data_IF_418237102589
#
_entry.id   IF_418237102589
#
_cell.length_a   1.000
_cell.length_b   1.000
_cell.length_c   1.000
_cell.angle_alpha   90.00
_cell.angle_beta   90.00
_cell.angle_gamma   90.00
#
_symmetry.space_group_name_H-M   'P 1'
#
loop_
_entity.id
_entity.type
_entity.pdbx_description
1 polymer ?
#
# COMPACT_ATOMS: atom_id res chain seq x y z
N UNK A 1 -28.88 11.98 -11.88
CA UNK A 1 -27.29 11.95 -11.37
C UNK A 1 -26.32 10.96 -12.44
N UNK A 2 -25.84 12.08 -13.02
CA UNK A 2 -24.86 10.60 -13.92
C UNK A 2 -23.42 10.57 -14.07
N UNK A 3 -23.04 9.89 -12.76
CA UNK A 3 -21.83 9.27 -13.28
C UNK A 3 -21.31 8.93 -14.49
N UNK A 4 -21.00 9.92 -14.87
CA UNK A 4 -19.55 9.98 -16.21
C UNK A 4 -18.27 9.13 -16.11
N UNK A 5 -17.60 7.64 -16.01
CA UNK A 5 -16.51 7.41 -15.89
C UNK A 5 -15.84 7.83 -17.06
N UNK A 6 -14.78 8.41 -16.86
CA UNK A 6 -13.73 9.26 -17.74
C UNK A 6 -12.74 8.26 -17.71
N UNK A 7 -12.67 7.63 -19.15
CA UNK A 7 -12.11 6.26 -19.43
C UNK A 7 -10.91 7.34 -20.56
N UNK A 8 -9.58 7.72 -19.66
CA UNK A 8 -8.71 8.50 -20.84
C UNK A 8 -7.43 8.33 -19.91
N UNK A 9 -6.50 7.59 -21.29
CA UNK A 9 -5.31 7.34 -21.71
C UNK A 9 -4.84 8.06 -21.74
N UNK A 10 -3.30 8.45 -21.42
CA UNK A 10 -2.71 9.67 -21.46
C UNK A 10 -2.94 11.29 -20.91
N UNK A 11 -2.39 11.72 -19.89
CA UNK A 11 -2.11 12.70 -19.57
C UNK A 11 -3.27 13.28 -18.42
N UNK A 12 -4.43 12.71 -17.90
CA UNK A 12 -5.03 13.26 -17.56
C UNK A 12 -5.32 14.56 -16.50
N UNK A 13 -5.48 15.94 -17.59
CA UNK A 13 -6.57 16.94 -16.68
C UNK A 13 -7.02 16.83 -16.70
N UNK A 14 -8.09 16.22 -15.68
CA UNK A 14 -9.82 16.34 -14.86
C UNK A 14 -9.97 17.73 -14.77
N UNK A 15 -11.05 18.38 -15.48
CA UNK A 15 -11.38 19.61 -15.90
C UNK A 15 -12.78 19.42 -14.67
N UNK A 16 -12.94 19.98 -13.57
CA UNK A 16 -14.34 20.51 -13.19
C UNK A 16 -15.14 21.45 -13.67
N UNK A 17 -16.79 21.43 -13.89
CA UNK A 17 -17.37 22.24 -13.88
C UNK A 17 -16.86 23.43 -12.75
N UNK A 18 -16.98 24.61 -12.92
CA UNK A 18 -16.59 25.93 -11.85
C UNK A 18 -17.24 25.23 -10.53
N UNK A 19 -16.88 25.30 -9.20
CA UNK A 19 -17.90 24.89 -8.37
C UNK A 19 -17.93 26.17 -7.17
N UNK A 20 -18.58 26.67 -7.34
CA UNK A 20 -18.72 28.13 -6.58
C UNK A 20 -19.20 27.49 -4.71
N UNK A 21 -18.02 27.82 -3.78
CA UNK A 21 -18.40 28.17 -2.13
C UNK A 21 -18.63 29.33 -2.10
N UNK A 22 -19.85 29.11 -1.04
CA UNK A 22 -20.61 30.15 -0.28
C UNK A 22 -19.92 30.15 1.01
N UNK A 23 -19.83 31.44 1.94
CA UNK A 23 -19.53 31.14 3.04
C UNK A 23 -20.04 30.26 4.50
N UNK A 24 -19.33 29.48 4.76
CA UNK A 24 -19.75 28.60 5.32
C UNK A 24 -20.89 27.18 4.91
N UNK A 25 -20.67 26.97 3.86
CA UNK A 25 -20.61 25.87 3.05
C UNK A 25 -19.89 25.16 2.83
N UNK A 26 -19.69 23.76 2.90
CA UNK A 26 -19.08 22.46 2.21
C UNK A 26 -19.57 21.86 1.04
N UNK A 27 -19.05 21.55 -0.26
CA UNK A 27 -18.82 20.86 -1.32
C UNK A 27 -17.86 19.65 -1.15
N UNK A 28 -18.59 18.24 -1.66
CA UNK A 28 -18.03 17.17 -1.70
C UNK A 28 -17.61 16.83 -3.16
N UNK A 29 -16.35 16.50 -3.68
CA UNK A 29 -15.39 15.73 -4.63
C UNK A 29 -15.31 14.65 -4.59
N UNK A 30 -16.03 13.91 -5.20
CA UNK A 30 -15.57 12.37 -5.32
C UNK A 30 -14.79 12.24 -6.61
N UNK A 31 -13.46 11.52 -6.96
CA UNK A 31 -12.34 11.31 -7.83
C UNK A 31 -11.95 10.16 -7.66
N UNK A 32 -12.40 8.99 -8.67
CA UNK A 32 -12.55 7.80 -9.15
C UNK A 32 -11.28 7.84 -10.12
N UNK A 33 -10.13 6.85 -9.57
CA UNK A 33 -9.52 6.16 -10.58
C UNK A 33 -9.14 4.99 -10.35
N UNK A 34 -9.08 4.46 -12.02
CA UNK A 34 -8.76 3.58 -12.26
C UNK A 34 -6.92 2.85 -11.96
N UNK A 35 -6.94 2.14 -11.38
CA UNK A 35 -5.09 1.44 -11.47
C UNK A 35 -5.56 0.10 -12.17
N UNK A 36 -4.60 0.61 -12.96
CA UNK A 36 -4.18 -0.20 -14.17
C UNK A 36 -2.82 -1.20 -13.85
N UNK A 37 -1.94 -0.63 -13.17
CA UNK A 37 -0.67 -2.05 -12.83
C UNK A 37 -0.56 -1.52 -10.91
N UNK A 38 -0.19 -2.89 -10.28
CA UNK A 38 -0.11 -2.61 -8.76
C UNK A 38 1.10 -2.99 -8.51
N UNK A 39 1.82 -3.18 -9.39
CA UNK A 39 3.17 -3.67 -9.58
C UNK A 39 4.06 -2.53 -8.74
N UNK A 40 3.53 -1.38 -8.70
CA UNK A 40 4.58 -0.03 -8.66
C UNK A 40 3.75 0.73 -7.73
N UNK A 41 4.24 1.33 -6.66
CA UNK A 41 3.86 2.71 -5.77
C UNK A 41 3.33 3.49 -7.05
N UNK A 42 2.11 4.34 -6.74
CA UNK A 42 1.52 5.05 -7.80
C UNK A 42 1.87 6.56 -6.54
N UNK A 43 1.82 7.70 -7.41
CA UNK A 43 1.90 8.64 -6.52
C UNK A 43 0.90 9.36 -7.63
N UNK A 44 -0.40 10.00 -7.09
CA UNK A 44 -1.44 11.43 -7.41
C UNK A 44 -0.79 12.57 -7.45
N UNK A 45 -0.01 13.70 -8.19
CA UNK A 45 0.24 14.81 -7.71
C UNK A 45 -1.07 15.78 -8.15
N UNK A 46 -1.54 16.45 -7.47
CA UNK A 46 -3.11 17.27 -7.45
C UNK A 46 -2.12 18.89 -7.26
N UNK A 47 -2.93 19.59 -7.79
CA UNK A 47 -3.03 21.24 -7.66
C UNK A 47 -4.29 21.92 -8.02
N UNK A 48 -4.92 22.13 -6.64
CA UNK A 48 -6.37 22.45 -6.21
C UNK A 48 -6.27 24.61 -6.58
N UNK A 49 -6.38 24.86 -7.85
CA UNK A 49 -6.38 26.46 -7.80
C UNK A 49 -7.59 26.89 -7.87
N UNK A 50 -7.84 27.94 -6.88
CA UNK A 50 -9.33 28.81 -6.44
C UNK A 50 -8.72 30.00 -6.99
N UNK A 51 -9.99 30.93 -6.74
CA UNK A 51 -10.30 32.41 -6.75
C UNK A 51 -11.26 32.73 -5.60
N UNK A 52 -10.97 33.63 -5.22
CA UNK A 52 -11.21 34.65 -4.04
C UNK A 52 -12.06 35.87 -4.58
N UNK A 53 -13.28 35.94 -4.78
CA UNK A 53 -13.95 37.03 -5.14
C UNK A 53 -14.21 37.84 -4.33
N UNK A 54 -13.22 39.26 -4.44
CA UNK A 54 -13.51 40.13 -3.39
C UNK A 54 -13.77 41.46 -3.86
N UNK A 55 -14.43 42.60 -2.88
CA UNK A 55 -14.95 44.32 -3.44
C UNK A 55 -14.12 44.76 -4.41
N UNK A 56 -12.71 44.98 -3.73
CA UNK A 56 -11.68 45.27 -4.92
C UNK A 56 -11.10 44.60 -5.89
N UNK A 57 -10.99 43.15 -5.47
CA UNK A 57 -9.88 42.74 -6.49
C UNK A 57 -10.24 41.21 -5.90
N UNK A 58 -9.80 40.34 -7.06
CA UNK A 58 -10.43 39.42 -7.06
C UNK A 58 -8.79 38.39 -6.51
N UNK A 59 -8.72 37.01 -5.88
CA UNK A 59 -7.10 36.94 -5.65
C UNK A 59 -7.19 35.79 -5.95
N UNK A 60 -6.14 34.93 -6.54
CA UNK A 60 -6.28 33.31 -7.13
C UNK A 60 -4.74 32.75 -6.11
N UNK A 61 -5.31 31.80 -5.72
CA UNK A 61 -4.39 30.84 -5.09
C UNK A 61 -4.69 29.48 -5.34
N UNK A 62 -3.80 28.35 -4.87
CA UNK A 62 -3.67 26.83 -5.20
C UNK A 62 -3.13 26.45 -4.17
N UNK A 63 -3.51 25.54 -4.17
CA UNK A 63 -3.20 23.99 -2.97
C UNK A 63 -2.54 23.38 -3.73
N UNK A 64 -0.99 22.75 -3.59
CA UNK A 64 -0.87 21.66 -3.70
C UNK A 64 -0.78 20.16 -2.83
N UNK A 65 -1.18 19.29 -3.01
CA UNK A 65 -1.09 17.99 -2.41
C UNK A 65 -0.95 16.75 -3.28
N UNK A 66 -0.16 15.54 -2.57
CA UNK A 66 0.29 14.32 -3.12
C UNK A 66 -0.12 13.07 -2.18
N UNK A 67 -1.21 12.40 -2.82
CA UNK A 67 -1.74 11.30 -2.50
C UNK A 67 -0.38 10.04 -2.87
N UNK A 68 0.17 9.52 -2.24
CA UNK A 68 0.48 8.20 -2.56
C UNK A 68 0.28 6.91 -1.93
N UNK A 69 0.04 6.03 -2.97
CA UNK A 69 -0.65 4.88 -2.97
C UNK A 69 0.49 3.67 -3.39
N UNK A 70 0.99 3.34 -2.11
CA UNK A 70 2.25 2.36 -1.50
C UNK A 70 1.43 0.86 -2.41
N UNK A 71 2.31 0.20 -3.15
CA UNK A 71 2.03 -1.49 -2.75
C UNK A 71 1.40 -1.70 -1.57
N UNK A 72 1.63 -1.23 -0.57
CA UNK A 72 0.81 -2.34 0.85
C UNK A 72 -0.51 -1.63 0.81
N UNK A 73 -0.87 -0.80 0.30
CA UNK A 73 -2.30 -0.43 -0.44
C UNK A 73 -2.97 -1.53 -1.18
N UNK A 74 -2.57 -2.13 -2.01
CA UNK A 74 -2.97 -3.23 -3.13
C UNK A 74 -3.26 -4.71 -2.13
N UNK A 75 -3.03 -4.39 -1.00
CA UNK A 75 -2.89 -6.01 0.40
C UNK A 75 -4.02 -6.04 0.55
N UNK A 76 -4.54 -7.54 0.65
CA UNK A 76 -5.84 -7.55 1.09
C UNK A 76 -5.74 -8.69 2.24
N UNK A 77 -6.24 -8.73 3.83
CA UNK A 77 -5.98 -9.72 4.43
C UNK A 77 -6.30 -10.82 3.93
N UNK A 78 -6.04 -11.91 4.01
CA UNK A 78 -6.76 -13.51 3.71
C UNK A 78 -6.37 -14.59 4.75
N UNK A 79 -6.96 -15.08 5.54
CA UNK A 79 -6.67 -15.87 6.34
C UNK A 79 -6.25 -17.35 5.13
N UNK A 80 -5.57 -17.74 6.01
CA UNK A 80 -4.56 -19.09 5.13
C UNK A 80 -4.16 -20.14 6.50
N UNK A 81 -4.25 -21.25 6.73
CA UNK A 81 -4.01 -22.45 7.37
C UNK A 81 -2.89 -23.03 7.22
N UNK A 82 -1.62 -23.42 8.17
CA UNK A 82 -0.50 -24.09 7.90
C UNK A 82 -0.55 -25.37 7.09
N UNK A 83 -1.53 -25.89 6.72
CA UNK A 83 -1.29 -27.01 5.32
C UNK A 83 -1.33 -26.64 4.12
N UNK A 84 -2.27 -25.07 4.29
CA UNK A 84 -2.57 -25.14 2.88
C UNK A 84 -1.36 -23.76 2.78
N UNK A 85 -0.78 -23.12 3.40
CA UNK A 85 0.52 -22.30 3.18
C UNK A 85 1.58 -23.43 2.89
N UNK A 86 1.65 -24.13 3.51
CA UNK A 86 2.70 -25.36 2.92
C UNK A 86 2.65 -25.92 1.47
N UNK A 87 1.30 -26.40 1.38
CA UNK A 87 1.13 -26.19 -0.19
C UNK A 87 1.18 -25.58 -0.89
N UNK A 88 0.69 -23.94 -0.80
CA UNK A 88 1.72 -23.08 -1.88
C UNK A 88 3.15 -22.68 -1.39
N UNK A 89 3.79 -22.84 -0.68
CA UNK A 89 5.14 -23.00 -0.68
C UNK A 89 5.68 -24.14 -1.32
N UNK A 90 4.93 -25.24 -1.51
CA UNK A 90 5.72 -26.20 -2.23
C UNK A 90 5.29 -26.38 -4.07
N UNK A 91 4.31 -25.61 -4.01
CA UNK A 91 3.37 -26.14 -5.21
C UNK A 91 4.47 -25.05 -6.51
N UNK A 92 5.45 -24.70 -6.26
CA UNK A 92 5.63 -23.82 -7.51
C UNK A 92 5.42 -22.70 -7.95
N UNK A 93 3.99 -22.32 -7.83
CA UNK A 93 3.20 -21.38 -7.65
C UNK A 93 3.78 -19.87 -7.84
N UNK A 94 4.80 -19.67 -6.37
CA UNK A 94 5.34 -18.42 -6.40
C UNK A 94 6.76 -18.29 -7.03
N UNK A 95 6.85 -17.72 -7.62
CA UNK A 95 8.01 -17.98 -8.93
C UNK A 95 9.30 -16.97 -8.56
N UNK A 96 8.64 -15.99 -7.86
CA UNK A 96 9.47 -14.51 -7.23
C UNK A 96 9.83 -15.08 -5.87
N UNK A 97 11.36 -14.34 -5.73
CA UNK A 97 11.77 -14.33 -4.72
C UNK A 97 12.20 -12.89 -3.97
N UNK A 98 12.73 -12.47 -2.70
CA UNK A 98 13.36 -11.17 -2.30
C UNK A 98 13.34 -11.67 -1.05
N UNK A 99 14.39 -10.92 -0.52
CA UNK A 99 15.04 -10.69 1.11
C UNK A 99 15.29 -9.27 1.61
N UNK A 100 15.12 -9.07 2.84
CA UNK A 100 15.75 -8.56 3.66
C UNK A 100 16.14 -8.61 4.95
N UNK A 101 17.00 -7.83 5.49
CA UNK A 101 16.75 -7.23 7.15
C UNK A 101 15.92 -6.10 7.78
N UNK A 102 15.68 -6.51 8.46
CA UNK A 102 15.30 -5.25 9.29
C UNK A 102 15.13 -5.19 10.95
N UNK A 103 15.48 -3.63 11.37
CA UNK A 103 16.02 -4.00 12.96
C UNK A 103 14.65 -4.14 14.10
N UNK A 104 14.67 -4.60 14.53
CA UNK A 104 13.42 -4.97 15.71
C UNK A 104 12.98 -3.69 16.37
N UNK A 105 13.88 -2.65 16.54
CA UNK A 105 13.59 -1.24 17.13
C UNK A 105 12.90 -1.43 18.04
N UNK A 106 14.19 -1.73 19.26
CA UNK A 106 13.48 -2.25 21.25
C UNK A 106 12.24 -2.40 20.99
N UNK A 107 11.30 -3.37 19.98
CA UNK A 107 10.42 -4.21 20.18
C UNK A 107 10.61 -5.81 20.08
N UNK A 108 10.22 -6.64 21.22
CA UNK A 108 10.15 -7.66 20.68
C UNK A 108 9.83 -8.40 19.32
N UNK A 109 10.66 -9.77 18.72
CA UNK A 109 9.35 -10.24 18.00
C UNK A 109 8.17 -10.12 18.05
N UNK A 110 7.57 -10.79 18.63
CA UNK A 110 6.04 -10.74 18.43
C UNK A 110 5.72 -9.64 18.13
N UNK A 111 5.81 -8.51 19.28
CA UNK A 111 5.40 -7.05 18.77
C UNK A 111 5.71 -6.40 17.91
N UNK A 112 6.74 -7.13 16.78
CA UNK A 112 7.28 -6.40 15.26
C UNK A 112 6.78 -7.09 14.33
N UNK A 113 6.41 -8.22 14.35
CA UNK A 113 5.77 -9.19 13.68
C UNK A 113 3.90 -8.50 13.70
N UNK A 114 3.78 -7.95 14.74
CA UNK A 114 2.04 -7.55 14.87
C UNK A 114 2.04 -6.26 14.43
N UNK A 115 3.13 -4.75 14.69
CA UNK A 115 2.94 -4.31 13.93
C UNK A 115 3.02 -4.22 12.17
N UNK A 116 3.73 -5.30 11.76
CA UNK A 116 4.26 -5.30 10.40
C UNK A 116 3.18 -5.77 10.02
N UNK A 117 2.03 -6.47 10.59
CA UNK A 117 0.94 -7.46 10.45
C UNK A 117 0.12 -6.22 10.14
N UNK A 118 -0.23 -5.32 11.08
CA UNK A 118 -1.39 -3.84 11.01
C UNK A 118 -0.79 -3.19 9.96
N UNK A 119 0.53 -2.49 9.61
CA UNK A 119 0.98 -1.59 8.75
C UNK A 119 0.45 -2.26 7.20
N UNK A 120 0.78 -3.45 6.90
CA UNK A 120 0.95 -4.18 5.77
C UNK A 120 -0.08 -5.06 5.30
N UNK A 121 -1.20 -5.20 6.05
CA UNK A 121 -2.24 -5.93 5.92
C UNK A 121 -1.84 -7.46 6.01
N UNK A 122 -1.12 -7.84 6.48
CA UNK A 122 -0.67 -9.45 6.59
C UNK A 122 -1.59 -10.43 7.69
N UNK A 123 -1.95 -11.70 7.44
CA UNK A 123 -2.19 -12.08 8.74
C UNK A 123 -1.27 -13.21 8.75
N UNK A 124 -0.98 -13.46 9.82
CA UNK A 124 -0.26 -14.61 10.58
C UNK A 124 -0.89 -16.05 10.63
N UNK A 125 0.00 -16.80 9.67
CA UNK A 125 -0.35 -18.12 9.34
C UNK A 125 0.23 -18.83 10.38
N UNK A 126 0.99 -18.79 10.76
CA UNK A 126 2.01 -19.83 12.28
C UNK A 126 3.01 -18.29 12.92
N UNK A 127 3.54 -18.95 14.08
CA UNK A 127 4.65 -18.56 14.57
C UNK A 127 4.98 -19.35 15.52
N UNK A 128 6.33 -19.60 15.47
CA UNK A 128 7.06 -20.60 16.47
C UNK A 128 7.91 -20.15 16.87
N UNK A 129 8.41 -19.38 18.23
CA UNK A 129 9.51 -19.37 19.18
C UNK A 129 10.13 -17.81 18.44
N UNK A 130 11.04 -17.89 17.33
CA UNK A 130 11.97 -16.83 16.98
C UNK A 130 11.55 -16.66 14.93
N UNK A 131 10.78 -17.65 14.84
CA UNK A 131 9.85 -17.50 13.45
C UNK A 131 8.62 -17.87 12.92
N UNK A 132 8.24 -16.76 12.42
CA UNK A 132 7.16 -16.32 11.98
C UNK A 132 6.41 -17.12 10.10
N UNK A 133 5.40 -17.53 9.45
CA UNK A 133 5.09 -17.27 8.25
C UNK A 133 4.01 -16.54 8.42
N UNK A 134 3.97 -15.64 7.19
CA UNK A 134 3.01 -14.47 6.71
C UNK A 134 2.15 -14.13 5.76
N UNK A 135 0.62 -14.45 5.40
CA UNK A 135 0.42 -14.15 4.09
C UNK A 135 -0.97 -13.07 3.85
N UNK A 136 -0.47 -13.05 2.95
CA UNK A 136 -1.75 -11.94 2.22
C UNK A 136 -2.22 -11.88 0.83
N UNK A 137 -3.24 -11.58 0.08
CA UNK A 137 -3.00 -11.22 -1.62
C UNK A 137 -3.20 -10.17 -1.62
N UNK A 138 -2.87 -10.27 -2.92
CA UNK A 138 -2.99 -8.51 -3.62
C UNK A 138 -4.61 -8.36 -3.79
N UNK A 139 -5.12 -6.92 -4.59
CA UNK A 139 -6.40 -6.67 -4.75
C UNK A 139 -7.00 -7.87 -6.58
N UNK A 140 -5.96 -8.09 -6.75
CA UNK A 140 -6.41 -9.32 -7.64
C UNK A 140 -6.07 -10.44 -7.63
N UNK A 141 -5.91 -10.87 -6.69
CA UNK A 141 -5.92 -12.09 -5.89
C UNK A 141 -4.83 -13.20 -6.08
N UNK A 142 -3.49 -12.42 -6.42
CA UNK A 142 -2.36 -12.78 -6.39
C UNK A 142 -1.95 -13.06 -4.95
N UNK A 143 -1.32 -14.39 -4.68
CA UNK A 143 -0.64 -14.63 -3.15
C UNK A 143 0.70 -14.13 -3.00
N UNK A 144 1.20 -13.95 -1.71
CA UNK A 144 2.06 -13.60 -1.63
C UNK A 144 2.38 -14.12 0.09
N UNK A 145 3.57 -14.48 0.34
CA UNK A 145 3.81 -15.28 1.38
C UNK A 145 5.39 -14.83 2.04
N UNK A 146 5.62 -14.64 3.42
CA UNK A 146 6.65 -14.21 3.68
C UNK A 146 7.03 -15.46 4.74
N UNK A 147 8.32 -15.22 5.29
CA UNK A 147 8.96 -16.49 6.24
C UNK A 147 9.85 -14.84 7.18
N UNK A 148 9.69 -15.08 8.32
CA UNK A 148 10.29 -14.18 9.43
C UNK A 148 11.05 -14.91 9.93
N UNK A 149 11.96 -14.36 10.12
CA UNK A 149 13.27 -15.30 11.28
C UNK A 149 13.91 -14.27 12.09
N UNK A 150 14.16 -14.20 13.23
CA UNK A 150 15.23 -13.32 13.97
C UNK A 150 16.04 -13.88 14.00
N UNK A 151 17.22 -13.11 13.78
CA UNK A 151 18.77 -12.96 14.00
C UNK A 151 19.47 -13.88 15.17
N UNK A 152 20.19 -14.77 15.09
CA UNK A 152 21.02 -15.25 16.29
C UNK A 152 21.54 -13.75 17.19
N UNK A 153 21.77 -12.31 16.93
CA UNK A 153 21.88 -11.33 18.04
C UNK A 153 20.42 -10.98 18.18
N UNK A 154 19.46 -11.40 17.99
CA UNK A 154 18.11 -10.54 18.03
C UNK A 154 18.36 -9.36 18.38
N UNK A 155 19.08 -8.68 17.62
CA UNK A 155 18.49 -6.98 16.85
C UNK A 155 17.67 -7.20 15.26
N UNK A 156 17.76 -8.01 14.63
CA UNK A 156 17.94 -7.90 13.38
C UNK A 156 16.19 -9.09 12.96
N UNK A 157 15.71 -8.92 12.19
CA UNK A 157 14.66 -10.13 11.50
C UNK A 157 15.22 -10.19 10.13
N UNK A 158 15.13 -11.31 10.27
CA UNK A 158 15.56 -11.63 8.79
C UNK A 158 13.84 -11.88 7.57
N UNK A 159 13.98 -11.10 7.01
CA UNK A 159 12.44 -11.42 6.29
C UNK A 159 12.51 -12.18 4.70
N UNK A 160 12.07 -12.95 4.52
CA UNK A 160 11.82 -13.71 2.89
C UNK A 160 10.66 -13.65 2.50
N UNK A 161 10.61 -13.00 1.32
CA UNK A 161 9.14 -12.59 0.53
C UNK A 161 9.37 -13.72 -0.78
N UNK A 162 8.24 -14.29 -1.20
CA UNK A 162 7.67 -14.75 -1.91
C UNK A 162 6.35 -13.96 -3.05
N UNK A 163 6.29 -14.07 -4.33
CA UNK A 163 4.77 -13.91 -4.83
C UNK A 163 4.92 -14.66 -6.37
N UNK A 164 4.07 -14.00 -7.02
CA UNK A 164 4.24 -14.30 -8.76
C UNK A 164 4.72 -13.13 -9.30
N UNK A 165 5.08 -11.84 -8.91
CA UNK A 165 5.02 -10.83 -9.59
C UNK A 165 6.42 -10.29 -8.66
N UNK A 166 7.71 -10.17 -9.29
CA UNK A 166 8.63 -9.39 -9.03
C UNK A 166 9.00 -8.02 -8.49
N UNK A 167 8.46 -6.87 -9.61
CA UNK A 167 7.74 -5.90 -9.67
C UNK A 167 7.51 -5.22 -7.99
N UNK A 168 6.03 -5.49 -8.01
CA UNK A 168 5.62 -6.04 -6.52
C UNK A 168 6.11 -6.06 -5.19
N UNK A 169 6.61 -7.29 -5.75
CA UNK A 169 7.57 -8.05 -4.25
C UNK A 169 8.48 -7.30 -3.98
N UNK A 170 9.32 -6.64 -4.53
CA UNK A 170 10.44 -5.36 -4.72
C UNK A 170 10.13 -4.57 -3.96
N UNK A 171 9.34 -3.79 -4.66
CA UNK A 171 8.37 -2.39 -3.68
C UNK A 171 7.93 -2.61 -2.85
N UNK A 172 7.33 -4.10 -2.13
CA UNK A 172 6.92 -4.45 -0.84
C UNK A 172 7.78 -4.08 -0.23
N UNK A 173 8.74 -5.14 -0.55
CA UNK A 173 10.21 -5.12 0.68
C UNK A 173 10.70 -4.05 1.02
N UNK A 174 10.87 -3.06 -0.10
CA UNK A 174 11.17 -1.71 0.04
C UNK A 174 10.49 -0.70 1.43
N UNK A 175 9.44 -1.26 0.85
CA UNK A 175 7.93 -0.51 2.23
C UNK A 175 8.20 -0.86 3.66
N UNK A 176 8.08 -2.43 3.71
CA UNK A 176 8.73 -2.87 4.84
C UNK A 176 10.09 -2.42 5.70
N UNK A 177 10.66 -2.31 4.95
CA UNK A 177 12.19 -2.13 4.84
C UNK A 177 12.62 -0.82 5.84
N UNK A 178 11.78 -0.16 5.22
CA UNK A 178 11.39 1.87 5.76
C UNK A 178 10.86 1.46 7.20
N UNK A 179 11.57 2.32 8.10
CA UNK A 179 10.94 1.80 9.76
C UNK A 179 9.54 2.83 9.53
N UNK A 180 8.87 2.23 10.08
CA UNK A 180 7.50 1.92 10.92
C UNK A 180 7.36 3.17 11.83
N UNK A 181 7.04 4.52 11.42
CA UNK A 181 7.07 5.98 12.26
C UNK A 181 5.96 5.39 13.13
#
# INVERSE_FOLDING_TARGET
MSSKLLNTTSANRISFTTISLFPRSQNYIHIYFAINAISFSQNLKTTLSYTINGSNKNEKDSIEFKLNLPCSQYLRKKLMNSDAFADLMSSGTLTCQSHIDIPLSNQDFTSRIKTICQSYRLTIVEQINSAASLYAETILGQPIAFLLKSTNSQTNISVDGKSTETHFLSNLMEEIKTPLR
#
